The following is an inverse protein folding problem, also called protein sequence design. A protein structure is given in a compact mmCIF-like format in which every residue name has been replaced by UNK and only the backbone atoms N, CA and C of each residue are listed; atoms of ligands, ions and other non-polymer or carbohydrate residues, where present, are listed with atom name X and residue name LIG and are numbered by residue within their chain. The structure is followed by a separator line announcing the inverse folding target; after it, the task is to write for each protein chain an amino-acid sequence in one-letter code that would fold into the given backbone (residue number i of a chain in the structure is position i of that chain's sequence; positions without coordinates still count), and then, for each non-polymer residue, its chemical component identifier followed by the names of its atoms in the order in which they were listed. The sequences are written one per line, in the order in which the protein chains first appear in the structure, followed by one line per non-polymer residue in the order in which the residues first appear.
data_IF_896459237888
#
_entry.id   IF_896459237888
#
_cell.length_a   1.000
_cell.length_b   1.000
_cell.length_c   1.000
_cell.angle_alpha   90.00
_cell.angle_beta   90.00
_cell.angle_gamma   90.00
#
_symmetry.space_group_name_H-M   'P 1'
#
loop_
_entity.id
_entity.type
_entity.pdbx_description
1 polymer ?
#
# COMPACT_ATOMS: atom_id res chain seq x y z
N UNK A 1 -32.02 -46.12 -12.21
CA UNK A 1 -30.79 -44.96 -12.52
C UNK A 1 -29.37 -45.88 -12.12
N UNK A 2 -28.34 -45.33 -12.84
CA UNK A 2 -26.92 -46.13 -13.12
C UNK A 2 -26.56 -44.97 -12.62
N UNK A 3 -26.15 -44.82 -11.11
CA UNK A 3 -25.56 -43.72 -10.74
C UNK A 3 -23.82 -43.79 -11.37
N UNK A 4 -23.84 -42.05 -11.60
CA UNK A 4 -22.93 -41.43 -12.21
C UNK A 4 -21.95 -40.90 -11.74
N UNK A 5 -21.17 -42.20 -10.81
CA UNK A 5 -20.01 -42.27 -10.63
C UNK A 5 -18.49 -41.53 -11.08
N UNK A 6 -18.97 -40.64 -11.94
CA UNK A 6 -17.88 -40.37 -12.85
C UNK A 6 -16.43 -39.23 -11.77
N UNK A 7 -15.81 -40.34 -11.62
CA UNK A 7 -14.24 -40.02 -11.08
C UNK A 7 -13.90 -38.69 -11.15
N UNK A 8 -14.03 -37.62 -10.09
CA UNK A 8 -13.55 -36.23 -10.83
C UNK A 8 -11.60 -36.23 -11.26
N UNK A 9 -11.59 -35.45 -12.44
CA UNK A 9 -10.21 -36.00 -13.13
C UNK A 9 -8.94 -35.33 -12.26
N UNK A 10 -8.19 -36.15 -12.07
CA UNK A 10 -7.00 -36.31 -10.76
C UNK A 10 -7.24 -34.26 -10.67
N UNK A 11 -6.44 -33.98 -12.12
CA UNK A 11 -6.34 -32.69 -12.21
C UNK A 11 -6.83 -31.79 -12.08
N UNK A 12 -8.16 -32.07 -11.62
CA UNK A 12 -9.32 -31.47 -11.42
C UNK A 12 -9.72 -31.06 -9.74
N UNK A 13 -9.31 -32.61 -9.42
CA UNK A 13 -8.91 -32.33 -7.89
C UNK A 13 -8.12 -31.54 -7.02
N UNK A 14 -7.01 -31.70 -8.14
CA UNK A 14 -5.71 -30.92 -7.77
C UNK A 14 -6.13 -29.50 -7.56
N UNK A 15 -6.75 -29.55 -8.40
CA UNK A 15 -7.28 -27.62 -8.46
C UNK A 15 -7.86 -27.03 -7.70
N UNK A 16 -9.06 -27.96 -7.94
CA UNK A 16 -9.74 -27.56 -6.38
C UNK A 16 -9.33 -27.93 -4.92
N UNK A 17 -8.43 -28.62 -4.54
CA UNK A 17 -7.77 -28.44 -3.86
C UNK A 17 -6.65 -27.15 -3.26
N UNK A 18 -5.99 -27.11 -4.49
CA UNK A 18 -4.85 -25.72 -4.27
C UNK A 18 -5.93 -24.39 -4.46
N UNK A 19 -6.99 -24.08 -4.88
CA UNK A 19 -7.84 -23.30 -4.66
C UNK A 19 -8.74 -23.03 -3.06
N UNK A 20 -8.65 -24.51 -2.65
CA UNK A 20 -9.28 -24.55 -1.44
C UNK A 20 -8.43 -23.82 -0.25
N UNK A 21 -7.06 -24.44 -0.74
CA UNK A 21 -5.64 -23.78 0.48
C UNK A 21 -6.12 -22.37 -0.03
N UNK A 22 -6.00 -22.01 -1.09
CA UNK A 22 -5.80 -20.30 -1.24
C UNK A 22 -6.78 -19.84 -0.64
N UNK A 23 -8.16 -20.41 -0.39
CA UNK A 23 -9.36 -19.32 0.53
C UNK A 23 -9.25 -19.24 1.64
N UNK A 24 -8.93 -20.47 1.84
CA UNK A 24 -7.74 -20.75 3.78
C UNK A 24 -6.92 -19.70 3.88
N UNK A 25 -6.20 -19.11 3.01
CA UNK A 25 -4.95 -18.46 3.10
C UNK A 25 -5.53 -17.11 3.10
N UNK A 26 -6.46 -16.64 2.62
CA UNK A 26 -6.92 -14.87 2.03
C UNK A 26 -7.46 -15.17 3.45
N UNK A 27 -8.34 -15.93 4.15
CA UNK A 27 -9.13 -15.91 5.28
C UNK A 27 -7.81 -15.94 6.66
N UNK A 28 -7.21 -16.35 6.62
CA UNK A 28 -6.32 -15.82 7.41
C UNK A 28 -5.75 -14.50 7.56
N UNK A 29 -6.13 -13.76 6.15
CA UNK A 29 -5.40 -12.51 6.13
C UNK A 29 -6.66 -11.38 6.97
N UNK A 30 -7.85 -12.40 7.21
CA UNK A 30 -8.75 -10.99 7.16
C UNK A 30 -8.69 -10.37 8.71
N UNK A 31 -7.68 -11.02 9.73
CA UNK A 31 -6.98 -10.31 11.07
C UNK A 31 -6.00 -9.66 10.64
N UNK A 32 -5.94 -8.56 9.99
CA UNK A 32 -4.97 -7.71 10.33
C UNK A 32 -4.33 -7.45 11.53
N UNK A 33 -3.16 -7.45 12.07
CA UNK A 33 -2.72 -6.96 13.20
C UNK A 33 -3.04 -5.64 13.27
N UNK A 34 -2.98 -5.19 14.53
CA UNK A 34 -3.67 -4.02 15.08
C UNK A 34 -2.05 -2.81 14.80
N UNK A 35 -2.60 -1.94 14.37
CA UNK A 35 -1.34 -0.86 14.09
C UNK A 35 -1.24 -0.48 15.40
N UNK A 36 -0.30 -0.10 15.68
CA UNK A 36 0.55 1.29 16.83
C UNK A 36 -0.23 2.02 16.62
N UNK A 37 -0.62 3.08 17.94
CA UNK A 37 -1.23 3.95 17.97
C UNK A 37 0.04 5.22 18.29
N UNK A 38 0.37 5.83 16.93
CA UNK A 38 0.94 6.84 17.25
C UNK A 38 0.70 8.36 17.89
N UNK A 39 1.13 9.08 18.55
CA UNK A 39 0.64 10.18 19.61
C UNK A 39 0.48 11.52 18.32
N UNK A 40 0.24 11.15 17.15
CA UNK A 40 0.11 12.53 16.17
C UNK A 40 -0.57 11.87 14.82
N UNK A 41 -1.50 10.35 15.33
CA UNK A 41 -2.20 9.88 14.36
C UNK A 41 -3.51 10.40 14.30
N UNK A 42 -3.72 10.99 13.56
CA UNK A 42 -5.44 11.41 13.20
C UNK A 42 -6.55 9.94 13.01
N UNK A 43 -7.47 9.87 14.03
CA UNK A 43 -8.52 9.43 13.80
C UNK A 43 -9.06 9.42 11.87
N UNK A 44 -9.87 8.49 11.79
CA UNK A 44 -10.45 8.41 10.18
C UNK A 44 -11.99 9.63 10.23
N UNK A 45 -12.45 9.63 11.45
CA UNK A 45 -13.42 10.80 11.43
C UNK A 45 -12.74 12.01 11.97
N UNK A 46 -11.37 11.98 12.67
CA UNK A 46 -10.75 13.61 12.44
C UNK A 46 -9.72 13.89 11.50
N UNK A 47 -9.59 13.12 10.62
CA UNK A 47 -8.68 13.79 9.27
C UNK A 47 -9.54 14.66 7.95
N UNK A 48 -9.31 16.28 7.80
CA UNK A 48 -9.95 16.87 7.04
C UNK A 48 -8.92 16.67 5.99
N UNK A 49 -9.48 16.71 4.80
CA UNK A 49 -8.57 17.32 3.95
C UNK A 49 -8.07 18.43 3.61
N UNK A 50 -6.70 18.56 3.99
CA UNK A 50 -6.19 19.78 3.40
C UNK A 50 -6.95 20.91 2.31
N UNK A 51 -6.96 21.46 2.56
CA UNK A 51 -7.21 22.67 1.45
C UNK A 51 -6.21 22.64 -0.05
N UNK A 52 -6.47 22.65 -0.80
CA UNK A 52 -5.31 22.63 -2.33
C UNK A 52 -4.80 23.69 -2.25
N UNK A 53 -3.44 23.76 -1.80
CA UNK A 53 -2.82 25.38 -2.19
C UNK A 53 -2.91 25.84 -3.70
N UNK A 54 -2.97 27.07 -3.70
CA UNK A 54 -3.70 27.63 -4.76
C UNK A 54 -2.56 27.65 -5.66
N UNK A 55 -1.23 27.40 -5.32
CA UNK A 55 0.05 27.22 -6.08
C UNK A 55 -0.48 25.96 -6.94
N UNK A 56 -0.86 24.88 -7.01
CA UNK A 56 -1.29 23.36 -7.49
C UNK A 56 -1.92 24.48 -8.59
N UNK A 57 -2.80 24.94 -8.62
CA UNK A 57 -3.27 25.39 -9.97
C UNK A 57 -2.53 26.38 -10.92
N UNK A 58 -1.66 27.25 -10.37
CA UNK A 58 -0.62 27.69 -11.28
C UNK A 58 -0.10 26.86 -12.37
N UNK A 59 -0.37 27.23 -13.76
CA UNK A 59 0.28 26.70 -14.99
C UNK A 59 2.26 27.11 -14.52
N UNK A 60 2.19 27.91 -13.80
CA UNK A 60 3.67 28.48 -13.93
C UNK A 60 4.23 28.28 -12.75
N UNK A 61 4.52 27.51 -12.20
CA UNK A 61 5.05 26.72 -10.80
C UNK A 61 6.66 27.15 -11.28
N UNK A 62 6.59 28.81 -10.89
CA UNK A 62 8.47 29.01 -10.47
C UNK A 62 8.62 27.88 -9.55
N UNK A 63 9.77 27.36 -9.55
CA UNK A 63 10.27 25.98 -8.21
C UNK A 63 11.36 27.51 -8.32
N UNK A 64 11.29 27.68 -7.16
CA UNK A 64 12.32 29.34 -6.55
C UNK A 64 13.65 28.85 -6.84
N UNK A 65 14.88 29.26 -7.43
CA UNK A 65 16.31 28.89 -7.73
C UNK A 65 16.77 28.57 -5.56
N UNK A 66 15.97 27.78 -4.85
CA UNK A 66 16.67 27.61 -3.82
C UNK A 66 17.71 26.40 -3.95
N UNK A 67 19.10 26.92 -4.45
CA UNK A 67 20.10 25.99 -4.57
C UNK A 67 20.18 25.06 -3.09
N UNK A 68 19.84 23.85 -2.99
CA UNK A 68 19.76 23.30 -2.04
C UNK A 68 20.99 23.00 -1.21
N UNK A 69 22.36 23.48 -1.81
CA UNK A 69 23.26 23.93 -1.37
C UNK A 69 23.83 24.86 0.08
N UNK A 70 22.76 25.98 0.25
CA UNK A 70 22.93 26.44 1.59
C UNK A 70 22.86 25.40 2.95
N UNK A 71 22.66 24.43 2.99
CA UNK A 71 22.62 23.37 3.71
C UNK A 71 23.86 22.39 3.92
N UNK A 72 24.05 22.71 2.51
CA UNK A 72 25.63 21.58 2.14
C UNK A 72 27.04 22.33 2.91
N UNK A 73 27.44 22.42 4.17
CA UNK A 73 28.82 22.10 4.60
C UNK A 73 29.24 21.70 3.96
N UNK A 74 29.70 22.04 2.62
CA UNK A 74 31.09 21.07 2.07
C UNK A 74 32.05 21.72 2.63
N UNK A 75 32.87 20.94 3.35
CA UNK A 75 34.01 21.69 4.03
C UNK A 75 35.22 21.52 3.09
N UNK A 76 35.27 23.60 3.02
CA UNK A 76 36.36 23.89 1.86
C UNK A 76 37.67 23.37 3.12
N UNK A 77 38.13 22.63 3.15
CA UNK A 77 39.49 21.75 3.21
C UNK A 77 40.31 22.62 2.42
N UNK A 78 40.73 24.22 2.22
CA UNK A 78 41.84 24.62 1.70
C UNK A 78 43.05 24.72 2.53
N UNK A 79 44.29 23.88 2.11
CA UNK A 79 45.38 23.70 2.54
C UNK A 79 46.38 25.00 3.39
#
# INVERSE_FOLDING_TARGET
MKHLNKKIPEIAAKRSQMYAYLLEEEKSLEVLPELPEFELSLKAEEYEMADKDGAWDRANWKIPNQTLKRHLTDDDEDD
#
